data_IF_418080965507
#
_entry.id   IF_418080965507
#
_cell.length_a   1.000
_cell.length_b   1.000
_cell.length_c   1.000
_cell.angle_alpha   90.00
_cell.angle_beta   90.00
_cell.angle_gamma   90.00
#
_symmetry.space_group_name_H-M   'P 1'
#
loop_
_entity.id
_entity.type
_entity.pdbx_description
1 polymer ?
#
# COMPACT_ATOMS: atom_id res chain seq x y z
N UNK A 1 -22.45 19.68 14.01
CA UNK A 1 -22.10 18.86 14.28
C UNK A 1 -22.54 17.71 13.03
N UNK A 2 -21.59 17.28 11.92
CA UNK A 2 -21.99 16.45 10.92
C UNK A 2 -22.28 15.11 11.14
N UNK A 3 -22.56 14.17 10.56
CA UNK A 3 -22.66 13.36 10.97
C UNK A 3 -21.56 12.12 10.46
N UNK A 4 -21.21 11.10 11.28
CA UNK A 4 -19.80 10.46 11.05
C UNK A 4 -19.91 9.35 9.97
N UNK A 5 -19.60 9.69 8.79
CA UNK A 5 -19.22 8.77 7.61
C UNK A 5 -19.42 7.29 7.68
N UNK A 6 -20.53 6.16 8.08
CA UNK A 6 -20.96 4.70 8.26
C UNK A 6 -20.09 4.15 6.28
N UNK A 7 -18.66 3.83 6.38
CA UNK A 7 -18.56 2.80 5.27
C UNK A 7 -19.27 1.73 5.72
N UNK A 8 -20.37 1.16 5.30
CA UNK A 8 -20.93 0.18 4.96
C UNK A 8 -20.32 -1.05 3.78
N UNK A 9 -19.89 -1.68 4.55
CA UNK A 9 -18.94 -2.64 3.51
C UNK A 9 -19.76 -3.99 3.44
N UNK A 10 -21.23 -4.36 2.66
CA UNK A 10 -21.71 -5.16 2.39
C UNK A 10 -21.38 -7.06 2.35
N UNK A 11 -20.54 -7.99 3.27
CA UNK A 11 -20.01 -9.07 2.71
C UNK A 11 -21.50 -10.01 2.57
N UNK A 12 -21.53 -10.86 1.36
CA UNK A 12 -22.09 -11.25 1.51
C UNK A 12 -21.72 -12.92 2.40
N UNK A 13 -22.68 -13.67 3.46
CA UNK A 13 -22.09 -14.90 3.91
C UNK A 13 -22.93 -16.50 3.50
N UNK A 14 -22.97 -17.15 2.79
CA UNK A 14 -23.39 -18.37 2.91
C UNK A 14 -23.68 -18.92 4.48
N UNK A 15 -24.66 -19.64 4.58
CA UNK A 15 -24.86 -20.71 5.72
C UNK A 15 -24.68 -22.12 5.63
N UNK A 16 -23.42 -22.61 6.08
CA UNK A 16 -23.76 -23.58 6.29
C UNK A 16 -24.10 -24.27 7.25
N UNK A 17 -25.14 -25.65 7.57
CA UNK A 17 -25.92 -26.90 7.99
C UNK A 17 -24.75 -27.23 9.48
N UNK A 18 -25.27 -27.36 10.26
CA UNK A 18 -25.02 -28.24 11.38
C UNK A 18 -25.22 -29.68 11.38
N UNK A 19 -24.49 -30.91 11.16
CA UNK A 19 -24.94 -31.97 11.91
C UNK A 19 -23.76 -32.99 11.82
N UNK A 20 -23.24 -33.16 13.01
CA UNK A 20 -23.37 -34.14 14.07
C UNK A 20 -22.31 -35.60 13.62
N UNK A 21 -21.58 -35.61 14.95
CA UNK A 21 -20.40 -36.75 15.28
C UNK A 21 -19.65 -37.89 14.77
N UNK A 22 -18.29 -38.27 14.20
CA UNK A 22 -17.81 -39.53 15.00
C UNK A 22 -16.42 -39.16 16.10
N UNK A 23 -16.16 -39.74 17.15
CA UNK A 23 -15.24 -39.89 17.61
C UNK A 23 -13.96 -40.68 17.31
N UNK A 24 -12.80 -40.28 17.73
CA UNK A 24 -11.39 -40.76 19.11
C UNK A 24 -10.52 -41.60 18.33
N UNK A 25 -9.30 -41.45 18.24
CA UNK A 25 -7.99 -42.61 18.40
C UNK A 25 -6.99 -41.80 18.52
N UNK A 26 -6.54 -41.68 19.47
CA UNK A 26 -4.80 -41.60 19.93
C UNK A 26 -3.68 -41.59 19.42
N UNK A 27 -2.20 -40.78 20.04
CA UNK A 27 -1.59 -40.53 20.79
C UNK A 27 -0.57 -39.97 20.50
N UNK A 28 0.16 -38.59 21.26
CA UNK A 28 1.05 -37.77 21.52
C UNK A 28 2.35 -37.83 20.81
N UNK A 29 2.99 -36.55 20.37
CA UNK A 29 4.62 -36.56 20.86
C UNK A 29 4.34 -34.55 20.61
N UNK A 30 4.85 -34.58 21.97
CA UNK A 30 5.95 -33.04 22.05
C UNK A 30 5.05 -31.93 21.19
N UNK A 31 4.80 -30.46 21.82
CA UNK A 31 4.21 -29.51 21.43
C UNK A 31 5.62 -28.68 21.54
N UNK A 32 5.47 -27.52 21.46
CA UNK A 32 5.27 -26.09 22.14
C UNK A 32 4.11 -24.76 21.63
N UNK A 33 3.93 -23.30 22.33
CA UNK A 33 3.04 -23.32 23.41
C UNK A 33 1.81 -22.42 22.47
N UNK A 34 0.90 -23.08 22.01
CA UNK A 34 -0.45 -21.81 21.87
C UNK A 34 -1.47 -23.06 21.74
N UNK A 35 -2.26 -23.13 22.80
CA UNK A 35 -3.28 -24.14 23.21
C UNK A 35 -4.20 -23.06 22.56
N UNK A 36 -5.21 -23.61 22.06
CA UNK A 36 -6.52 -23.21 21.96
C UNK A 36 -7.62 -23.46 22.98
N UNK A 37 -8.01 -21.76 23.37
CA UNK A 37 -8.94 -21.56 23.98
C UNK A 37 -10.66 -21.55 23.32
N UNK A 38 -11.88 -22.36 24.02
CA UNK A 38 -12.56 -22.58 23.33
C UNK A 38 -13.44 -20.83 23.50
N UNK A 39 -14.07 -20.45 22.21
CA UNK A 39 -15.38 -19.85 22.16
C UNK A 39 -15.70 -18.59 23.29
N UNK A 40 -15.24 -17.52 22.59
CA UNK A 40 -16.37 -16.66 23.14
C UNK A 40 -16.12 -15.35 22.45
N UNK A 41 -17.14 -14.65 21.61
CA UNK A 41 -17.12 -13.55 21.32
C UNK A 41 -16.21 -13.54 19.65
N UNK A 42 -16.93 -13.14 18.41
CA UNK A 42 -15.98 -12.66 17.41
C UNK A 42 -14.88 -11.99 17.18
N UNK A 43 -14.05 -12.95 16.59
CA UNK A 43 -12.71 -12.63 16.49
C UNK A 43 -12.71 -11.56 15.12
N UNK A 44 -12.24 -10.60 15.04
CA UNK A 44 -11.66 -9.61 13.64
C UNK A 44 -10.84 -10.46 13.12
N UNK A 45 -10.80 -10.45 11.69
CA UNK A 45 -10.13 -11.01 10.49
C UNK A 45 -8.40 -11.10 11.20
N UNK A 46 -7.32 -11.99 10.76
CA UNK A 46 -6.18 -12.09 11.54
C UNK A 46 -5.00 -10.69 11.25
N UNK A 47 -5.29 -10.06 10.02
CA UNK A 47 -4.70 -8.76 9.79
C UNK A 47 -4.90 -7.84 10.76
N UNK A 48 -6.02 -7.29 11.47
CA UNK A 48 -6.34 -6.41 12.30
C UNK A 48 -5.78 -6.76 14.04
N UNK A 49 -5.61 -8.14 14.44
CA UNK A 49 -5.53 -8.74 15.73
C UNK A 49 -3.95 -8.56 16.23
N UNK A 50 -2.93 -8.04 15.18
CA UNK A 50 -1.68 -7.99 15.66
C UNK A 50 -1.41 -6.56 15.53
N UNK A 51 -2.33 -5.69 15.41
CA UNK A 51 -1.89 -4.08 15.53
C UNK A 51 -1.47 -3.78 17.30
N UNK A 52 -0.54 -3.38 17.36
CA UNK A 52 -0.15 -3.01 19.14
C UNK A 52 -1.79 -2.05 19.62
N UNK A 53 -2.11 -2.54 20.61
CA UNK A 53 -2.89 -1.68 21.58
C UNK A 53 -1.97 -0.89 22.24
N UNK A 54 -1.63 0.34 21.71
CA UNK A 54 -1.04 1.24 22.78
C UNK A 54 -0.28 1.83 22.60
N UNK A 55 0.54 2.35 21.47
CA UNK A 55 2.53 3.02 21.16
C UNK A 55 1.83 4.42 20.70
N UNK A 56 1.88 5.55 21.29
CA UNK A 56 2.24 6.77 21.76
C UNK A 56 1.20 7.80 20.98
N UNK A 57 0.23 8.54 21.93
CA UNK A 57 -0.37 9.51 20.86
C UNK A 57 0.27 10.83 20.42
N UNK A 58 0.34 10.47 18.71
CA UNK A 58 1.49 11.66 18.10
C UNK A 58 1.86 10.94 16.88
N UNK A 59 2.29 9.55 17.03
CA UNK A 59 3.54 9.84 15.98
C UNK A 59 3.60 8.30 15.30
N UNK A 60 2.28 8.03 15.55
CA UNK A 60 2.01 6.90 14.77
C UNK A 60 1.39 7.05 13.11
N UNK A 61 2.61 6.40 12.01
CA UNK A 61 2.11 6.49 10.45
C UNK A 61 0.86 5.63 10.18
N UNK A 62 0.02 5.58 10.97
CA UNK A 62 -1.17 4.74 10.65
C UNK A 62 -2.25 5.12 11.37
N UNK A 63 -3.30 4.85 11.18
CA UNK A 63 -4.73 5.24 11.41
C UNK A 63 -4.97 3.88 12.96
N UNK A 64 -5.50 4.97 13.64
CA UNK A 64 -5.93 4.00 14.97
C UNK A 64 -6.86 3.80 14.94
N UNK A 65 -7.68 2.27 15.20
CA UNK A 65 -8.63 1.77 15.16
C UNK A 65 -9.26 1.93 16.61
N UNK A 66 -10.38 2.58 16.76
CA UNK A 66 -10.39 2.85 17.80
C UNK A 66 -11.26 2.15 18.40
N UNK A 67 -12.50 1.60 17.91
CA UNK A 67 -13.28 0.51 18.35
C UNK A 67 -13.95 -0.30 17.23
N UNK A 68 -14.30 -1.62 17.44
CA UNK A 68 -15.58 -2.44 16.58
C UNK A 68 -16.53 -3.12 17.22
N UNK A 69 -17.83 -2.46 16.45
CA UNK A 69 -19.09 -2.25 16.76
C UNK A 69 -19.69 -3.67 15.89
N UNK A 70 -20.03 -4.35 16.66
CA UNK A 70 -20.88 -5.38 16.22
C UNK A 70 -22.44 -5.80 16.15
N UNK A 71 -23.22 -4.85 15.69
CA UNK A 71 -24.95 -5.48 15.68
C UNK A 71 -25.52 -6.20 14.68
N UNK A 72 -26.43 -7.31 14.90
CA UNK A 72 -27.01 -8.34 14.08
C UNK A 72 -26.17 -8.82 12.97
N UNK A 73 -26.33 -7.82 11.87
CA UNK A 73 -25.42 -8.43 10.29
C UNK A 73 -24.81 -7.48 10.26
N UNK A 74 -24.14 -6.88 10.48
CA UNK A 74 -23.34 -5.54 10.34
C UNK A 74 -21.93 -5.47 11.17
N UNK A 75 -20.97 -4.61 10.61
CA UNK A 75 -19.37 -4.93 11.64
C UNK A 75 -19.35 -3.36 10.97
N UNK A 76 -18.76 -2.48 12.00
CA UNK A 76 -18.77 -0.91 12.18
C UNK A 76 -16.90 -1.31 12.60
N UNK A 77 -16.09 -0.50 11.78
CA UNK A 77 -14.65 -0.25 12.60
C UNK A 77 -14.49 1.52 12.76
N UNK A 78 -14.69 1.90 13.83
CA UNK A 78 -14.36 3.02 14.32
C UNK A 78 -13.31 3.35 14.42
N UNK A 79 -12.54 4.52 13.67
CA UNK A 79 -11.27 4.82 13.54
C UNK A 79 -10.90 6.67 13.83
N UNK A 80 -9.94 6.89 14.10
CA UNK A 80 -9.56 8.29 14.76
C UNK A 80 -9.46 9.16 13.04
N UNK A 81 -10.15 10.47 13.42
CA UNK A 81 -10.75 11.19 12.43
C UNK A 81 -9.53 12.09 11.57
N UNK A 82 -9.25 11.84 10.67
CA UNK A 82 -8.29 12.89 9.68
C UNK A 82 -8.83 13.46 8.83
N UNK A 83 -8.48 14.85 8.47
CA UNK A 83 -9.52 16.06 7.86
C UNK A 83 -9.78 15.37 6.31
N UNK A 84 -8.81 14.71 5.80
CA UNK A 84 -8.74 14.71 4.01
C UNK A 84 -8.02 13.61 3.86
N UNK A 85 -8.00 12.89 2.48
CA UNK A 85 -7.40 12.51 1.92
C UNK A 85 -6.50 12.83 0.93
N UNK A 86 -5.41 12.42 0.38
CA UNK A 86 -3.66 12.84 0.02
C UNK A 86 -4.48 13.74 -2.09
N UNK A 87 -5.49 12.10 -2.10
CA UNK A 87 -6.17 12.62 -3.21
C UNK A 87 -6.48 13.90 -3.75
N UNK A 88 -7.57 14.34 -2.75
CA UNK A 88 -8.66 15.99 -2.60
C UNK A 88 -7.91 16.76 -2.49
N UNK A 89 -6.26 16.49 -1.57
CA UNK A 89 -5.32 17.64 -1.08
C UNK A 89 -4.60 18.05 -2.08
N UNK A 90 -3.98 16.88 -3.01
CA UNK A 90 -3.40 17.28 -4.37
C UNK A 90 -4.27 17.97 -5.63
N UNK A 91 -5.45 17.40 -5.24
CA UNK A 91 -6.60 17.79 -6.41
C UNK A 91 -6.64 19.45 -6.14
N UNK A 92 -6.82 20.12 -4.62
CA UNK A 92 -6.67 21.14 -4.47
C UNK A 92 -5.50 21.79 -4.41
N UNK A 93 -4.53 21.23 -4.65
CA UNK A 93 -2.94 21.80 -4.95
C UNK A 93 -2.70 21.93 -6.40
N UNK A 94 -3.76 21.94 -7.33
CA UNK A 94 -3.06 21.60 -8.41
C UNK A 94 -2.94 22.72 -9.19
N UNK A 95 -3.11 24.07 -8.71
CA UNK A 95 -2.37 25.07 -9.19
C UNK A 95 -1.12 25.39 -8.76
N UNK A 96 -0.86 25.48 -7.59
CA UNK A 96 0.20 25.97 -6.59
C UNK A 96 1.25 24.42 -6.49
N UNK A 97 0.85 23.48 -6.52
CA UNK A 97 1.75 22.49 -6.52
C UNK A 97 1.90 22.16 -4.46
N UNK A 98 2.53 21.19 -3.88
CA UNK A 98 2.68 21.17 -3.35
C UNK A 98 4.07 21.46 -2.62
N UNK A 99 4.39 22.22 -1.62
CA UNK A 99 6.05 22.24 -1.31
C UNK A 99 6.75 21.43 -1.11
N UNK A 100 7.99 21.25 -1.47
CA UNK A 100 8.51 20.35 -1.50
C UNK A 100 9.16 19.32 -0.09
N UNK A 101 9.10 20.34 0.63
CA UNK A 101 9.35 20.54 2.51
C UNK A 101 8.32 19.16 2.78
N UNK A 102 6.84 19.58 2.52
CA UNK A 102 5.76 18.43 3.04
C UNK A 102 5.72 17.36 2.16
N UNK A 103 6.08 17.25 1.29
CA UNK A 103 6.00 15.90 0.08
C UNK A 103 7.52 15.00 1.29
N UNK A 104 8.40 16.00 1.13
CA UNK A 104 9.41 14.86 1.79
C UNK A 104 9.19 14.57 3.23
N UNK A 105 8.08 15.35 4.00
CA UNK A 105 7.60 14.70 5.42
C UNK A 105 6.40 13.93 5.06
N UNK A 106 5.69 13.68 4.11
CA UNK A 106 4.67 13.07 3.93
C UNK A 106 5.51 11.77 3.69
N UNK A 107 6.36 11.56 2.81
CA UNK A 107 7.34 10.21 2.23
C UNK A 107 7.60 9.87 3.33
N UNK A 108 8.57 10.39 4.64
CA UNK A 108 9.07 10.10 5.24
C UNK A 108 7.88 9.34 6.42
N UNK A 109 7.26 9.42 7.00
CA UNK A 109 6.09 9.52 7.16
C UNK A 109 5.19 7.79 6.92
N UNK A 110 5.12 7.79 5.55
CA UNK A 110 4.47 6.93 4.79
C UNK A 110 5.47 5.31 4.70
N UNK A 111 7.07 6.18 4.25
CA UNK A 111 8.51 4.79 4.77
C UNK A 111 8.23 4.41 5.88
N UNK A 112 8.22 5.49 7.00
CA UNK A 112 7.91 4.81 8.94
C UNK A 112 6.39 4.04 8.97
N UNK A 113 5.60 4.62 8.53
CA UNK A 113 4.14 3.21 8.50
C UNK A 113 4.54 1.69 7.68
N UNK A 114 4.79 1.89 6.29
CA UNK A 114 5.08 0.75 5.47
C UNK A 114 6.00 -0.02 6.42
N UNK A 115 7.20 0.69 6.78
CA UNK A 115 8.85 -0.17 7.51
C UNK A 115 8.25 -0.68 8.43
N UNK A 116 7.32 0.05 9.44
CA UNK A 116 6.58 -1.06 10.60
C UNK A 116 5.48 -2.44 9.59
N UNK A 117 4.64 -1.74 8.99
CA UNK A 117 3.61 -2.71 8.53
C UNK A 117 4.91 -4.03 7.89
N UNK A 118 5.98 -4.06 7.26
CA UNK A 118 6.84 -5.13 6.87
C UNK A 118 7.07 -5.43 7.36
N UNK A 119 8.01 -4.92 8.69
CA UNK A 119 8.21 -5.48 10.14
C UNK A 119 7.09 -6.83 10.22
N UNK A 120 6.15 -5.96 10.70
CA UNK A 120 4.74 -7.21 11.10
C UNK A 120 4.50 -8.41 9.85
N UNK A 121 5.31 -8.53 9.38
CA UNK A 121 4.22 -9.59 8.04
C UNK A 121 3.25 -8.98 7.13
N UNK A 122 3.22 -7.68 7.58
CA UNK A 122 2.04 -6.88 6.79
C UNK A 122 1.91 -6.33 5.64
N UNK A 123 1.33 -6.75 4.45
CA UNK A 123 1.71 -6.42 3.25
C UNK A 123 -0.17 -5.01 3.31
N UNK A 124 0.22 -3.73 2.73
CA UNK A 124 -1.27 -3.11 2.03
C UNK A 124 -1.72 -3.53 0.85
N UNK A 125 -0.94 -3.62 -0.44
CA UNK A 125 -1.25 -4.03 -1.60
C UNK A 125 -2.50 -3.11 -2.41
N UNK A 126 -2.84 -2.36 -1.39
CA UNK A 126 -3.85 -1.04 -2.31
C UNK A 126 -3.39 0.32 -1.95
N UNK A 127 -2.05 0.55 -2.26
CA UNK A 127 -1.74 1.81 -1.75
C UNK A 127 -1.86 2.74 -2.80
N UNK A 128 -2.76 4.08 -2.73
CA UNK A 128 -3.26 5.01 -3.15
C UNK A 128 -3.50 6.33 -2.71
N UNK A 129 -3.35 7.37 -3.42
CA UNK A 129 -3.66 8.67 -2.62
C UNK A 129 -4.99 8.51 -2.11
N UNK A 130 -6.10 8.26 -2.24
CA UNK A 130 -7.40 7.97 -1.53
C UNK A 130 -7.18 7.03 0.10
N UNK A 131 -6.22 6.24 -0.07
CA UNK A 131 -5.87 5.40 1.32
C UNK A 131 -5.23 6.19 2.15
N UNK A 132 -4.69 7.61 2.09
CA UNK A 132 -3.70 8.12 2.61
C UNK A 132 -4.16 9.63 3.21
N UNK A 133 -4.50 9.19 4.53
CA UNK A 133 -4.96 10.56 5.07
C UNK A 133 -4.13 11.44 5.79
N UNK A 134 -4.68 12.63 5.52
CA UNK A 134 -3.76 13.97 6.50
C UNK A 134 -4.54 14.41 7.32
N UNK A 135 -4.13 15.21 8.26
CA UNK A 135 -4.51 16.31 9.28
C UNK A 135 -3.55 17.37 8.97
N UNK A 136 -4.51 18.31 9.68
CA UNK A 136 -3.72 19.85 9.74
C UNK A 136 -2.41 20.06 10.36
N UNK A 137 -2.11 18.71 11.60
CA UNK A 137 -0.82 18.96 11.84
C UNK A 137 0.48 18.51 10.79
N UNK A 138 0.05 18.20 10.00
CA UNK A 138 1.30 18.14 8.44
C UNK A 138 1.60 16.42 9.25
N UNK A 139 0.71 15.55 10.25
CA UNK A 139 0.37 14.50 10.00
C UNK A 139 0.09 13.62 8.57
N UNK A 140 0.35 12.36 8.04
CA UNK A 140 0.24 11.57 7.06
C UNK A 140 -0.14 9.91 7.25
N UNK A 141 -1.09 9.54 6.99
CA UNK A 141 -1.29 8.10 7.58
C UNK A 141 -1.52 7.21 6.61
N UNK A 142 -1.32 5.96 6.66
CA UNK A 142 -1.91 4.75 6.27
C UNK A 142 -3.47 4.09 6.36
N UNK A 143 -4.29 4.27 5.62
CA UNK A 143 -5.53 4.00 6.04
C UNK A 143 -6.43 2.76 4.95
N UNK A 144 -7.32 2.36 5.25
CA UNK A 144 -8.02 1.08 4.28
C UNK A 144 -7.22 0.02 3.87
N UNK A 145 -6.70 -0.62 5.07
CA UNK A 145 -6.34 -2.13 5.33
C UNK A 145 -6.99 -3.05 5.09
N UNK A 146 -8.17 -2.93 4.03
CA UNK A 146 -9.27 -3.97 3.73
C UNK A 146 -8.80 -5.06 2.94
N UNK A 147 -7.72 -4.85 1.93
CA UNK A 147 -7.02 -5.75 1.19
C UNK A 147 -5.53 -5.93 1.55
N UNK A 148 -5.31 -5.84 2.99
CA UNK A 148 -4.01 -6.40 3.91
C UNK A 148 -4.44 -7.64 4.02
N UNK A 149 -2.88 -8.40 4.03
CA UNK A 149 -3.02 -9.99 4.51
C UNK A 149 -1.43 -10.48 4.95
N UNK A 150 -1.61 -10.68 5.21
CA UNK A 150 -0.37 -11.71 6.00
C UNK A 150 0.57 -12.29 4.59
N UNK A 151 1.78 -12.73 4.80
CA UNK A 151 2.38 -12.95 3.73
C UNK A 151 2.12 -14.32 3.60
N UNK A 152 1.90 -14.91 1.81
CA UNK A 152 1.57 -16.02 1.38
C UNK A 152 0.31 -16.18 1.39
N UNK A 153 -0.66 -15.76 1.96
CA UNK A 153 -2.20 -15.78 1.51
C UNK A 153 -2.64 -15.07 0.15
N UNK A 154 -2.65 -16.26 -0.67
CA UNK A 154 -3.04 -15.90 -2.37
C UNK A 154 -4.31 -15.13 -2.55
N UNK A 155 -4.17 -13.90 -3.31
CA UNK A 155 -5.13 -12.99 -3.78
C UNK A 155 -6.25 -13.69 -4.17
N UNK A 156 -7.32 -13.82 -3.59
CA UNK A 156 -8.81 -14.02 -5.13
C UNK A 156 -8.60 -13.21 -5.60
N UNK A 157 -8.68 -13.39 -6.85
CA UNK A 157 -9.08 -12.43 -8.07
C UNK A 157 -10.53 -11.81 -7.36
N UNK A 158 -10.27 -10.33 -7.39
CA UNK A 158 -11.46 -9.60 -7.44
C UNK A 158 -11.66 -9.43 -8.74
N UNK A 159 -13.36 -9.04 -8.99
CA UNK A 159 -14.21 -8.95 -9.96
C UNK A 159 -13.39 -7.79 -10.81
N UNK A 160 -13.25 -7.44 -12.03
CA UNK A 160 -12.62 -6.99 -13.10
C UNK A 160 -13.61 -5.39 -13.29
N UNK A 161 -14.05 -5.35 -12.16
CA UNK A 161 -15.00 -3.58 -11.54
C UNK A 161 -13.90 -2.96 -11.41
N UNK A 162 -13.44 -1.94 -12.35
CA UNK A 162 -13.36 -0.24 -11.89
C UNK A 162 -11.89 0.04 -10.68
N UNK A 163 -11.19 -1.02 -10.59
CA UNK A 163 -10.13 -0.70 -9.68
C UNK A 163 -8.69 0.50 -10.12
N UNK A 164 -8.22 0.46 -9.44
CA UNK A 164 -7.54 2.21 -9.72
C UNK A 164 -6.35 1.28 -10.18
N UNK A 165 -5.75 1.37 -11.98
CA UNK A 165 -4.50 0.35 -11.93
C UNK A 165 -3.14 0.98 -11.68
N UNK A 166 -3.27 2.48 -11.59
CA UNK A 166 -1.95 3.89 -11.47
C UNK A 166 -0.89 2.93 -10.51
N UNK A 167 -1.03 2.41 -9.30
CA UNK A 167 0.16 2.35 -8.50
C UNK A 167 0.18 0.58 -8.47
N UNK A 168 0.05 0.22 -9.73
CA UNK A 168 0.26 -1.53 -9.44
C UNK A 168 1.52 -2.02 -10.25
N UNK A 169 2.24 -2.86 -9.17
CA UNK A 169 3.30 -2.96 -9.59
C UNK A 169 4.16 -4.05 -10.51
N UNK A 170 4.66 -3.61 -11.40
CA UNK A 170 4.57 -4.74 -12.78
C UNK A 170 4.75 -5.96 -12.47
N UNK A 171 5.38 -6.65 -11.89
CA UNK A 171 5.38 -8.23 -11.15
C UNK A 171 4.01 -8.95 -11.06
N UNK A 172 3.14 -7.73 -10.18
CA UNK A 172 1.51 -8.14 -10.24
C UNK A 172 0.96 -8.25 -11.61
N UNK A 173 1.20 -7.04 -12.53
CA UNK A 173 0.57 -6.89 -13.51
C UNK A 173 0.75 -8.02 -14.49
N UNK A 174 2.43 -8.79 -13.95
CA UNK A 174 3.08 -9.61 -15.41
C UNK A 174 1.90 -11.33 -14.84
N UNK A 175 1.66 -10.99 -13.85
CA UNK A 175 1.05 -12.35 -13.24
C UNK A 175 1.33 -13.04 -12.24
N UNK A 176 2.68 -12.62 -11.89
CA UNK A 176 3.26 -13.23 -10.54
C UNK A 176 2.64 -13.51 -9.64
N UNK A 177 2.20 -14.72 -9.30
CA UNK A 177 1.58 -14.91 -8.05
C UNK A 177 2.30 -14.81 -6.45
N UNK A 178 3.63 -14.95 -6.49
CA UNK A 178 4.24 -14.69 -5.35
C UNK A 178 4.64 -13.14 -5.28
N UNK A 179 4.29 -12.03 -4.33
CA UNK A 179 4.14 -10.86 -4.33
C UNK A 179 4.88 -10.21 -2.96
N UNK A 180 5.68 -9.46 -2.61
CA UNK A 180 6.57 -9.17 -1.28
C UNK A 180 6.18 -7.48 -0.96
N UNK A 181 6.95 -7.40 0.24
CA UNK A 181 6.96 -6.03 0.47
C UNK A 181 7.33 -5.06 -0.52
N UNK A 182 8.05 -5.59 -1.51
CA UNK A 182 8.36 -4.58 -2.97
C UNK A 182 7.13 -3.88 -3.65
N UNK A 183 6.02 -4.47 -3.64
CA UNK A 183 4.34 -4.11 -4.29
C UNK A 183 4.09 -2.64 -3.27
N UNK A 184 4.23 -2.93 -2.42
CA UNK A 184 3.70 -1.45 -1.40
C UNK A 184 5.00 -0.15 -1.73
N UNK A 185 5.81 -0.54 -1.98
CA UNK A 185 7.13 0.65 -2.23
C UNK A 185 7.00 0.84 -3.57
N UNK A 186 7.00 0.02 -4.59
CA UNK A 186 6.24 0.62 -5.92
C UNK A 186 5.36 1.72 -5.54
N UNK A 187 4.41 0.99 -5.34
CA UNK A 187 2.92 2.04 -5.26
C UNK A 187 3.53 3.50 -4.73
N UNK A 188 4.15 3.24 -3.69
CA UNK A 188 4.68 4.69 -2.94
C UNK A 188 5.64 5.53 -4.14
N UNK A 189 6.41 4.42 -4.60
CA UNK A 189 7.32 5.46 -5.59
C UNK A 189 6.49 6.26 -7.22
N UNK A 190 5.38 5.74 -7.39
CA UNK A 190 4.18 6.27 -7.95
C UNK A 190 3.75 7.15 -7.46
N UNK A 191 2.93 7.04 -5.87
CA UNK A 191 2.51 8.32 -5.49
C UNK A 191 3.32 9.97 -5.15
N UNK A 192 4.67 9.19 -4.82
CA UNK A 192 6.28 10.21 -4.46
C UNK A 192 6.29 11.23 -5.73
N UNK A 193 6.08 10.63 -7.65
CA UNK A 193 6.18 11.11 -8.80
C UNK A 193 4.91 11.74 -8.60
N UNK A 194 3.69 11.38 -8.32
CA UNK A 194 2.31 12.10 -8.41
C UNK A 194 2.32 13.25 -7.52
N UNK A 195 2.89 13.50 -6.36
CA UNK A 195 2.77 14.76 -5.81
C UNK A 195 3.79 15.38 -5.86
N UNK A 196 5.00 15.33 -6.81
CA UNK A 196 5.82 16.33 -7.32
C UNK A 196 5.23 17.12 -8.66
N UNK A 197 5.01 16.38 -9.30
CA UNK A 197 4.67 16.77 -10.89
C UNK A 197 2.61 17.07 -11.27
N UNK A 198 2.30 16.66 -10.07
CA UNK A 198 0.87 17.09 -9.85
C UNK A 198 0.03 16.14 -10.97
N UNK A 199 0.77 15.14 -11.23
CA UNK A 199 0.00 14.29 -12.17
C UNK A 199 0.22 12.42 -11.84
N UNK A 200 -0.77 12.06 -12.50
CA UNK A 200 -0.34 10.13 -11.65
C UNK A 200 0.92 9.65 -12.82
N UNK A 201 1.54 8.91 -12.56
CA UNK A 201 2.79 8.73 -13.01
C UNK A 201 2.84 7.96 -14.42
N UNK A 202 1.69 6.82 -14.02
CA UNK A 202 0.96 5.70 -15.07
C UNK A 202 -0.18 5.71 -14.91
N UNK A 203 -1.36 6.77 -15.94
CA UNK A 203 -2.54 6.23 -15.58
C UNK A 203 -2.60 5.65 -16.70
N UNK A 204 -2.19 4.36 -16.47
CA UNK A 204 -3.10 2.91 -17.20
C UNK A 204 -4.63 2.97 -17.09
N UNK A 205 -5.30 2.60 -17.97
CA UNK A 205 -7.08 2.25 -18.68
C UNK A 205 -7.26 0.74 -18.67
N UNK A 206 -6.15 0.05 -18.76
CA UNK A 206 -6.22 -1.31 -19.05
C UNK A 206 -4.48 -1.95 -18.42
N UNK A 207 -4.89 -3.51 -18.56
CA UNK A 207 -3.55 -4.23 -17.78
C UNK A 207 -2.18 -3.58 -18.67
N UNK A 208 -2.53 -3.78 -19.26
CA UNK A 208 -1.64 -3.82 -21.02
C UNK A 208 -1.20 -2.39 -21.04
N UNK A 209 -2.40 -1.34 -21.09
CA UNK A 209 -1.82 0.34 -21.18
C UNK A 209 -0.89 0.57 -20.04
N UNK A 210 -1.33 -0.03 -18.41
CA UNK A 210 -0.68 0.19 -17.42
C UNK A 210 0.89 0.04 -17.64
N UNK A 211 1.20 -1.41 -18.35
CA UNK A 211 2.60 -1.96 -18.23
C UNK A 211 3.15 -0.81 -19.50
N UNK A 212 2.41 -0.88 -20.60
CA UNK A 212 3.31 -0.46 -21.52
C UNK A 212 3.36 1.27 -21.38
N UNK A 213 2.73 2.18 -20.04
CA UNK A 213 3.56 3.12 -19.90
C UNK A 213 4.35 3.05 -18.98
N UNK A 214 4.25 1.96 -18.18
CA UNK A 214 5.60 1.57 -17.41
C UNK A 214 6.89 1.22 -18.12
N UNK A 215 6.87 0.94 -19.20
CA UNK A 215 7.70 0.37 -20.14
C UNK A 215 8.43 1.54 -20.93
N UNK A 216 7.32 2.33 -21.28
CA UNK A 216 7.95 3.32 -21.74
C UNK A 216 8.71 4.63 -21.48
N UNK A 217 8.76 4.70 -19.98
CA UNK A 217 9.29 5.50 -19.28
C UNK A 217 10.32 4.82 -18.72
N UNK A 218 10.14 3.51 -18.04
CA UNK A 218 11.39 2.97 -17.44
C UNK A 218 12.01 1.88 -18.36
N UNK A 219 11.71 1.81 -19.30
CA UNK A 219 12.24 1.21 -20.45
C UNK A 219 11.98 -0.59 -20.35
N UNK A 220 11.84 -1.14 -21.87
CA UNK A 220 10.55 -2.50 -21.68
C UNK A 220 12.04 -3.69 -20.70
N UNK A 221 11.72 -4.63 -19.89
CA UNK A 221 12.58 -4.77 -18.74
C UNK A 221 13.01 -6.14 -19.93
N UNK A 222 14.13 -6.40 -19.66
CA UNK A 222 14.88 -7.50 -20.06
C UNK A 222 15.57 -8.32 -18.81
N UNK A 223 16.29 -9.56 -19.40
CA UNK A 223 17.16 -10.50 -18.44
C UNK A 223 18.13 -9.61 -17.54
N UNK A 224 18.48 -8.55 -17.92
CA UNK A 224 19.76 -7.99 -17.42
C UNK A 224 18.86 -7.30 -16.51
N UNK A 225 17.84 -6.39 -16.93
CA UNK A 225 17.49 -5.46 -15.93
C UNK A 225 16.64 -6.03 -14.70
N UNK A 226 16.20 -7.65 -15.07
CA UNK A 226 15.21 -8.05 -14.32
C UNK A 226 15.62 -9.76 -14.85
N UNK A 227 16.43 -10.07 -14.11
CA UNK A 227 16.39 -11.48 -14.19
C UNK A 227 15.34 -12.76 -14.06
N UNK A 228 14.64 -13.17 -15.31
CA UNK A 228 13.31 -14.05 -14.65
C UNK A 228 12.06 -13.46 -15.51
N UNK A 229 12.09 -12.37 -15.64
CA UNK A 229 11.10 -12.02 -16.40
C UNK A 229 10.64 -12.45 -17.54
N UNK A 230 11.32 -12.82 -18.19
CA UNK A 230 10.88 -13.60 -19.45
C UNK A 230 9.79 -14.89 -19.60
N UNK A 231 10.30 -15.46 -17.97
CA UNK A 231 9.48 -16.57 -17.47
C UNK A 231 7.98 -16.01 -16.86
N UNK A 232 7.63 -14.90 -17.02
CA UNK A 232 6.68 -14.70 -15.81
C UNK A 232 4.84 -14.54 -16.52
N UNK A 233 4.12 -15.22 -15.65
CA UNK A 233 2.89 -15.82 -16.75
C UNK A 233 2.38 -14.67 -17.99
N UNK A 234 2.29 -13.63 -17.78
CA UNK A 234 1.97 -12.34 -18.76
C UNK A 234 2.89 -12.45 -19.73
N UNK A 235 4.05 -12.48 -19.99
CA UNK A 235 5.22 -11.87 -20.50
C UNK A 235 4.92 -12.32 -22.04
N UNK A 236 4.91 -11.30 -22.64
CA UNK A 236 5.02 -11.63 -24.21
C UNK A 236 6.12 -10.95 -24.58
N UNK A 237 7.33 -12.21 -25.11
CA UNK A 237 8.20 -11.69 -26.69
C UNK A 237 8.16 -10.41 -27.42
N UNK A 238 6.33 -10.59 -27.29
CA UNK A 238 6.22 -9.41 -28.87
C UNK A 238 6.42 -7.94 -28.68
N UNK A 239 6.14 -7.41 -26.65
CA UNK A 239 6.12 -6.46 -26.34
C UNK A 239 7.04 -5.41 -27.05
N UNK A 240 6.35 -4.59 -27.21
CA UNK A 240 7.52 -3.29 -28.12
C UNK A 240 8.84 -3.04 -27.35
N UNK A 241 9.74 -2.39 -27.39
CA UNK A 241 10.69 -2.29 -26.81
C UNK A 241 10.99 -0.84 -26.70
N UNK A 242 11.42 -0.36 -25.47
CA UNK A 242 11.21 0.91 -25.04
C UNK A 242 12.36 1.08 -24.27
N UNK A 243 13.42 2.37 -24.97
CA UNK A 243 14.35 2.82 -24.32
C UNK A 243 13.99 3.34 -22.88
N UNK A 244 14.98 3.46 -21.76
CA UNK A 244 14.58 4.17 -20.40
C UNK A 244 15.09 5.64 -20.18
N UNK A 245 13.66 6.33 -20.29
CA UNK A 245 14.32 8.23 -19.65
C UNK A 245 14.93 8.15 -18.40
N UNK A 246 14.84 9.12 -18.49
CA UNK A 246 15.98 9.68 -17.51
C UNK A 246 15.19 10.70 -16.67
N UNK A 247 15.03 10.23 -15.53
CA UNK A 247 14.38 10.84 -14.36
C UNK A 247 14.38 12.47 -14.13
N UNK A 248 15.07 13.23 -14.58
CA UNK A 248 15.14 14.31 -15.08
C UNK A 248 14.14 15.21 -15.84
N UNK A 249 13.58 14.22 -16.68
CA UNK A 249 12.58 14.48 -17.61
C UNK A 249 11.22 14.13 -17.42
N UNK A 250 11.50 13.10 -16.19
CA UNK A 250 10.13 12.55 -16.06
C UNK A 250 9.57 13.29 -14.57
N UNK A 251 10.14 13.93 -13.89
CA UNK A 251 10.11 14.37 -12.61
C UNK A 251 10.83 15.58 -12.24
N UNK A 252 10.79 16.71 -13.15
CA UNK A 252 11.45 17.99 -13.35
C UNK A 252 12.07 18.38 -12.22
N UNK A 253 11.02 19.03 -11.33
CA UNK A 253 11.23 19.86 -10.03
C UNK A 253 11.82 19.04 -8.79
N UNK A 254 11.71 18.06 -8.94
CA UNK A 254 12.87 16.79 -7.80
C UNK A 254 14.24 16.80 -8.05
N UNK A 255 15.07 17.13 -7.06
CA UNK A 255 16.78 16.98 -6.81
C UNK A 255 16.97 15.78 -6.71
N UNK A 256 18.48 15.71 -7.39
CA UNK A 256 19.31 14.36 -7.55
C UNK A 256 19.09 13.16 -6.55
N UNK A 257 18.83 13.71 -5.55
CA UNK A 257 19.18 12.76 -4.12
C UNK A 257 17.69 11.64 -4.44
N UNK A 258 16.22 13.09 -4.77
CA UNK A 258 14.58 12.46 -4.85
C UNK A 258 14.94 11.49 -5.96
N UNK A 259 15.41 12.39 -6.99
CA UNK A 259 14.94 11.32 -8.21
C UNK A 259 16.17 9.79 -7.81
N UNK A 260 17.21 9.70 -7.48
CA UNK A 260 17.91 8.14 -7.08
C UNK A 260 16.87 7.89 -5.80
N UNK A 261 16.11 8.04 -4.95
CA UNK A 261 15.57 7.19 -3.72
C UNK A 261 14.17 7.22 -5.07
N UNK A 262 13.78 8.05 -5.83
CA UNK A 262 12.82 7.19 -7.03
C UNK A 262 12.47 6.42 -7.79
N UNK A 263 14.31 5.72 -8.30
CA UNK A 263 14.64 5.13 -9.20
C UNK A 263 15.08 4.13 -8.05
N UNK A 264 15.39 3.89 -6.88
CA UNK A 264 15.26 2.69 -6.27
C UNK A 264 14.17 2.50 -5.97
N UNK A 265 12.88 3.20 -5.71
CA UNK A 265 11.68 2.57 -5.24
C UNK A 265 10.54 2.05 -6.92
N UNK A 266 11.60 2.39 -7.88
CA UNK A 266 10.99 1.94 -8.90
C UNK A 266 11.33 1.21 -9.91
N UNK A 267 12.64 0.13 -9.21
CA UNK A 267 13.35 -0.82 -9.62
C UNK A 267 12.36 -2.09 -10.14
N UNK A 268 12.69 -2.73 -11.52
CA UNK A 268 11.86 -3.65 -11.94
C UNK A 268 12.01 -5.20 -11.06
N UNK A 269 12.87 -5.18 -10.78
CA UNK A 269 13.10 -6.59 -10.07
C UNK A 269 13.10 -6.29 -8.53
N UNK A 270 12.04 -6.82 -7.89
CA UNK A 270 11.65 -6.98 -6.81
C UNK A 270 12.36 -7.40 -5.63
N UNK A 271 13.41 -7.65 -5.69
CA UNK A 271 14.45 -8.19 -4.40
C UNK A 271 15.62 -7.17 -4.70
N UNK A 272 15.67 -6.17 -5.99
CA UNK A 272 16.93 -5.02 -6.27
C UNK A 272 15.46 -3.76 -5.34
N UNK A 273 14.41 -3.38 -5.22
CA UNK A 273 13.72 -2.43 -5.55
C UNK A 273 14.18 -2.36 -3.15
N UNK A 274 14.16 -0.83 -3.29
CA UNK A 274 14.69 -0.41 -2.37
C UNK A 274 13.74 -1.51 -0.93
N UNK A 275 13.59 -1.22 0.20
CA UNK A 275 13.22 -1.76 1.33
C UNK A 275 12.79 -0.30 2.25
N UNK A 276 11.46 -0.18 2.88
CA UNK A 276 10.91 1.34 3.45
C UNK A 276 11.99 1.26 4.49
N UNK A 277 12.24 0.39 5.28
CA UNK A 277 13.61 0.51 6.38
C UNK A 277 15.01 1.28 5.43
N UNK A 278 15.13 0.69 4.40
CA UNK A 278 16.68 1.29 3.91
C UNK A 278 16.55 2.77 3.17
N UNK A 279 15.17 2.79 2.67
CA UNK A 279 14.82 4.14 2.59
C UNK A 279 14.40 5.19 3.24
N UNK A 280 14.10 5.02 4.16
CA UNK A 280 14.33 5.91 5.59
C UNK A 280 15.82 6.34 5.87
N UNK A 281 16.74 5.94 5.37
CA UNK A 281 18.25 6.22 5.70
C UNK A 281 19.17 6.72 4.25
N UNK A 282 17.97 7.30 3.62
CA UNK A 282 18.51 7.82 2.21
C UNK A 282 18.82 9.04 2.40
N UNK A 283 19.77 9.39 1.69
CA UNK A 283 20.16 11.32 1.72
C UNK A 283 18.98 12.54 1.45
N UNK A 284 18.11 11.65 1.33
CA UNK A 284 17.19 12.87 0.60
C UNK A 284 16.24 13.26 1.60
N UNK A 285 16.58 12.44 3.14
CA UNK A 285 15.79 12.90 3.82
C UNK A 285 16.62 13.52 5.20
N UNK A 286 17.99 14.08 4.84
CA UNK A 286 18.69 14.60 6.05
C UNK A 286 18.28 15.39 6.54
N UNK A 287 17.24 16.69 5.67
CA UNK A 287 16.96 17.51 6.05
C UNK A 287 15.34 17.35 6.26
N UNK A 288 15.10 16.44 6.17
CA UNK A 288 13.33 16.43 6.59
C UNK A 288 12.90 16.84 7.80
N UNK A 289 11.68 17.43 7.53
CA UNK A 289 11.11 18.08 8.87
C UNK A 289 9.60 18.49 8.53
N UNK A 290 8.64 18.66 9.99
CA UNK A 290 7.71 18.11 9.92
C UNK A 290 7.08 19.41 9.39
N UNK A 291 6.73 19.34 8.03
CA UNK A 291 5.98 21.11 7.34
C UNK A 291 4.53 20.65 7.44
N UNK A 292 3.75 21.84 7.72
CA UNK A 292 2.31 21.99 8.45
C UNK A 292 1.56 21.91 6.83
N UNK A 293 0.62 21.73 6.59
CA UNK A 293 0.00 21.83 5.03
C UNK A 293 -1.08 23.37 5.12
N UNK A 294 -1.36 24.16 4.41
CA UNK A 294 -2.63 24.69 4.59
C UNK A 294 -3.61 24.26 4.03
N UNK A 295 -4.62 23.13 5.08
CA UNK A 295 -5.69 22.75 4.57
C UNK A 295 -7.10 23.77 4.70
N UNK A 296 -7.74 23.84 3.50
CA UNK A 296 -8.86 24.39 3.40
C UNK A 296 -9.93 23.68 4.27
N UNK A 297 -10.49 23.55 5.46
CA UNK A 297 -11.56 22.95 6.29
C UNK A 297 -12.92 23.25 6.22
#
# INVERSE_FOLDING_TARGET
MGPPWLCQASWPWDPCDCGTPMAVGTPMAMGPPWQWAPRGRGSPPPALCGLPRGSCPGAGGFLRLLDVIHTENKLYLVFEFLHQDLKKFMDSSSISGIALPLIKSYLFQLLQGLAFCHAHRVLHRDLKPQNLLINADGAIKLADFGLARAFGVPVRTYTHEVVTLWYRAPEILLGCKYYSTAVDIWSLGCIFAEMITRRALFPGDSEIDQLFRIFRTLGTPDEAAWPGVTAMPDYKPSFPKWARQDFSKVVPPLDEEGRKLLAQMLHYDPNKRISAKAALGHPFFRDVTRAVPHLRL
#
